data_IF_752913293229
#
_entry.id   IF_752913293229
#
_cell.length_a   1.000
_cell.length_b   1.000
_cell.length_c   1.000
_cell.angle_alpha   90.00
_cell.angle_beta   90.00
_cell.angle_gamma   90.00
#
_symmetry.space_group_name_H-M   'P 1'
#
loop_
_entity.id
_entity.type
_entity.pdbx_description
1 polymer ?
#
# COMPACT_ATOMS: atom_id res chain seq x y z
N UNK A 1 -7.52 13.43 36.70
CA UNK A 1 -7.62 13.88 35.03
C UNK A 1 -5.43 13.72 35.09
N UNK A 2 -4.64 14.51 35.87
CA UNK A 2 -3.46 15.13 35.64
C UNK A 2 -2.50 13.41 35.32
N UNK A 3 -3.33 12.99 36.05
CA UNK A 3 -1.87 11.65 36.22
C UNK A 3 -2.49 10.69 34.75
N UNK A 4 -3.41 10.30 34.50
CA UNK A 4 -3.50 9.99 33.09
C UNK A 4 -2.94 10.62 31.68
N UNK A 5 -2.72 12.00 31.53
CA UNK A 5 -2.34 13.01 30.77
C UNK A 5 -0.95 12.82 31.27
N UNK A 6 0.08 13.25 32.30
CA UNK A 6 1.48 12.76 32.09
C UNK A 6 2.08 11.23 31.75
N UNK A 7 0.79 10.11 32.06
CA UNK A 7 1.30 8.81 31.31
C UNK A 7 1.81 8.75 30.26
N UNK A 8 0.20 9.82 29.22
CA UNK A 8 0.01 9.58 27.96
C UNK A 8 1.71 10.48 27.26
N UNK A 9 1.64 11.54 28.12
CA UNK A 9 2.65 12.32 27.63
C UNK A 9 4.35 11.96 27.78
N UNK A 10 4.83 10.99 28.76
CA UNK A 10 5.95 10.63 29.30
C UNK A 10 6.41 9.29 28.91
N UNK A 11 4.92 8.61 28.78
CA UNK A 11 5.02 7.33 28.68
C UNK A 11 4.95 6.77 27.05
N UNK A 12 3.76 6.91 26.57
CA UNK A 12 3.25 6.77 25.42
C UNK A 12 3.86 7.18 24.13
N UNK A 13 3.93 8.79 24.27
CA UNK A 13 4.29 9.44 23.24
C UNK A 13 5.82 9.39 22.92
N UNK A 14 6.57 9.32 23.53
CA UNK A 14 7.93 9.19 23.10
C UNK A 14 8.16 7.88 21.94
N UNK A 15 7.88 6.83 22.63
CA UNK A 15 7.98 5.57 21.61
C UNK A 15 6.85 5.56 20.24
N UNK A 16 6.04 6.26 20.63
CA UNK A 16 4.93 6.51 19.19
C UNK A 16 5.36 7.81 18.23
N UNK A 17 6.19 8.16 18.62
CA UNK A 17 6.77 9.45 18.24
C UNK A 17 7.58 8.88 17.22
N UNK A 18 8.86 8.19 18.17
CA UNK A 18 10.02 7.48 17.35
C UNK A 18 9.34 6.83 16.36
N UNK A 19 8.52 5.85 16.70
CA UNK A 19 7.97 4.91 15.29
C UNK A 19 7.51 5.94 14.68
N UNK A 20 6.48 6.75 14.73
CA UNK A 20 5.83 7.75 13.36
C UNK A 20 7.17 8.31 12.58
N UNK A 21 8.10 8.83 13.53
CA UNK A 21 9.28 9.40 12.37
C UNK A 21 10.58 8.62 11.93
N UNK A 22 10.39 7.16 12.17
CA UNK A 22 10.75 6.41 11.12
C UNK A 22 10.69 6.92 9.39
N UNK A 23 11.64 6.55 8.81
CA UNK A 23 11.93 7.23 7.58
C UNK A 23 11.07 5.95 6.59
N UNK A 24 11.02 4.97 6.74
CA UNK A 24 9.83 4.14 6.21
C UNK A 24 8.70 4.15 6.19
N UNK A 25 7.82 4.53 7.86
CA UNK A 25 6.70 4.65 8.00
C UNK A 25 5.95 5.97 7.26
N UNK A 26 7.16 7.08 7.49
CA UNK A 26 7.07 8.49 6.79
C UNK A 26 7.03 8.58 4.97
N UNK A 27 7.61 7.44 4.77
CA UNK A 27 7.55 7.30 2.70
C UNK A 27 6.33 6.64 2.95
N UNK A 28 5.47 5.62 3.59
CA UNK A 28 4.58 4.67 3.60
C UNK A 28 3.12 5.59 3.80
N UNK A 29 3.74 6.84 4.69
CA UNK A 29 2.13 7.32 4.89
C UNK A 29 2.11 8.62 3.81
N UNK A 30 3.10 9.22 3.05
CA UNK A 30 2.99 9.82 1.71
C UNK A 30 2.59 9.06 0.63
N UNK A 31 3.21 7.72 0.24
CA UNK A 31 2.44 6.98 -0.43
C UNK A 31 0.85 6.69 -0.25
N UNK A 32 0.34 6.41 0.71
CA UNK A 32 -0.86 6.25 1.26
C UNK A 32 -1.74 7.27 0.53
N UNK A 33 -1.35 9.16 0.89
CA UNK A 33 -1.76 9.82 0.56
C UNK A 33 -2.02 9.85 -1.00
N UNK A 34 -0.57 9.55 -1.67
CA UNK A 34 -0.60 10.03 -3.39
C UNK A 34 -1.71 8.98 -4.03
N UNK A 35 -2.00 8.14 -3.40
CA UNK A 35 -3.03 7.07 -3.90
C UNK A 35 -4.29 7.14 -3.56
N UNK A 36 -4.59 8.03 -3.04
CA UNK A 36 -6.08 8.51 -2.65
C UNK A 36 -7.08 8.37 -3.90
N UNK A 37 -6.31 9.41 -5.12
CA UNK A 37 -6.97 9.79 -6.36
C UNK A 37 -7.45 8.40 -7.04
N UNK A 38 -6.55 7.28 -7.18
CA UNK A 38 -6.55 6.03 -7.78
C UNK A 38 -7.99 5.09 -7.05
N UNK A 39 -7.57 6.08 -5.72
CA UNK A 39 -9.04 4.66 -4.96
C UNK A 39 -10.06 5.23 -5.60
N UNK A 40 -10.12 6.64 -5.51
CA UNK A 40 -11.56 7.14 -5.48
C UNK A 40 -12.42 7.27 -6.81
N UNK A 41 -11.40 7.01 -7.91
CA UNK A 41 -11.45 7.02 -9.32
C UNK A 41 -12.00 5.47 -9.78
N UNK A 42 -11.27 4.61 -8.66
CA UNK A 42 -11.97 3.20 -8.86
C UNK A 42 -13.14 3.19 -8.17
N UNK A 43 -13.58 3.42 -7.21
CA UNK A 43 -14.69 3.23 -6.51
C UNK A 43 -15.90 4.40 -7.33
N UNK A 44 -15.60 5.24 -7.79
CA UNK A 44 -17.20 5.95 -8.55
C UNK A 44 -17.42 4.67 -9.64
N UNK A 45 -16.44 3.98 -9.97
CA UNK A 45 -16.94 3.09 -11.29
C UNK A 45 -17.21 1.63 -10.79
N UNK A 46 -16.82 1.32 -9.29
CA UNK A 46 -17.88 0.55 -8.57
C UNK A 46 -18.99 0.65 -8.27
N UNK A 47 -19.16 1.86 -7.62
CA UNK A 47 -20.82 2.52 -7.45
C UNK A 47 -21.53 1.75 -8.47
N UNK A 48 -21.08 2.99 -9.95
CA UNK A 48 -21.69 2.31 -11.01
C UNK A 48 -22.29 1.28 -10.60
N UNK A 49 -21.42 0.28 -10.91
CA UNK A 49 -21.47 -1.29 -11.42
C UNK A 49 -22.57 -1.87 -10.39
N UNK A 50 -22.62 -1.48 -8.96
CA UNK A 50 -23.51 -1.98 -7.80
C UNK A 50 -25.02 -1.11 -8.09
N UNK A 51 -25.28 -0.10 -8.85
CA UNK A 51 -26.73 0.72 -8.86
C UNK A 51 -27.49 0.08 -8.87
N UNK A 52 -27.97 -1.38 -9.51
CA UNK A 52 -29.18 -2.05 -9.17
C UNK A 52 -29.65 -2.59 -7.74
N UNK A 53 -28.31 -3.14 -7.22
CA UNK A 53 -28.39 -3.25 -5.55
C UNK A 53 -29.05 -1.97 -4.71
N UNK A 54 -27.73 -0.71 -4.78
CA UNK A 54 -28.44 0.28 -4.57
C UNK A 54 -29.86 0.54 -4.56
N UNK A 55 -30.39 1.11 -5.51
CA UNK A 55 -31.39 1.19 -6.56
C UNK A 55 -32.59 0.32 -6.87
N UNK A 56 -33.04 -0.85 -5.89
CA UNK A 56 -33.68 -1.78 -6.33
C UNK A 56 -34.59 -1.54 -7.33
N UNK A 57 -35.75 -0.40 -7.07
CA UNK A 57 -36.82 -0.07 -8.20
C UNK A 57 -36.32 0.49 -9.65
N UNK A 58 -35.08 0.78 -9.80
CA UNK A 58 -34.60 1.35 -10.76
C UNK A 58 -32.95 0.19 -11.57
N UNK A 59 -33.50 -1.04 -11.48
CA UNK A 59 -32.54 -2.17 -11.57
C UNK A 59 -32.68 -2.61 -12.83
N UNK A 60 -33.65 -3.04 -13.45
CA UNK A 60 -33.73 -3.00 -14.74
C UNK A 60 -33.40 -1.90 -15.64
N UNK A 61 -33.54 -0.82 -15.34
CA UNK A 61 -32.80 0.25 -15.96
C UNK A 61 -31.63 0.38 -16.15
N UNK A 62 -30.99 0.21 -15.14
CA UNK A 62 -29.55 0.23 -15.31
C UNK A 62 -29.06 -0.94 -16.02
N UNK A 63 -29.74 -2.04 -15.50
CA UNK A 63 -29.08 -3.19 -16.43
C UNK A 63 -29.51 -3.37 -18.27
N UNK A 64 -30.26 -2.78 -18.71
CA UNK A 64 -30.31 -2.18 -19.99
C UNK A 64 -29.86 -1.24 -20.48
N UNK A 65 -29.07 -0.16 -20.24
CA UNK A 65 -28.54 0.75 -20.24
C UNK A 65 -26.87 1.29 -20.06
N UNK A 66 -26.64 1.14 -18.87
CA UNK A 66 -25.01 1.66 -17.78
C UNK A 66 -24.68 0.27 -18.04
N UNK A 67 -25.09 -0.81 -17.43
CA UNK A 67 -24.57 -2.06 -17.04
C UNK A 67 -24.06 -2.87 -18.17
N UNK A 68 -24.85 -2.48 -19.95
CA UNK A 68 -24.45 -2.99 -20.88
C UNK A 68 -22.88 -2.46 -21.26
N UNK A 69 -22.40 -1.60 -20.60
CA UNK A 69 -21.29 -1.36 -20.99
C UNK A 69 -20.36 -1.20 -19.75
N UNK A 70 -20.74 -2.22 -18.98
CA UNK A 70 -19.46 -2.45 -17.98
C UNK A 70 -18.54 -2.79 -17.66
N UNK A 71 -17.72 -3.72 -18.60
CA UNK A 71 -16.39 -4.21 -19.44
C UNK A 71 -15.52 -3.14 -19.64
N UNK A 72 -15.99 -1.97 -20.20
CA UNK A 72 -15.67 -0.80 -20.85
C UNK A 72 -15.00 -0.46 -19.68
N UNK A 73 -15.98 0.31 -18.32
CA UNK A 73 -15.27 1.03 -17.30
C UNK A 73 -14.72 0.04 -16.27
N UNK A 74 -15.44 -1.08 -16.32
CA UNK A 74 -14.49 -1.85 -15.05
C UNK A 74 -12.83 -1.89 -15.23
N UNK A 75 -12.72 -1.99 -16.92
CA UNK A 75 -11.20 -0.90 -16.62
C UNK A 75 -10.54 -0.13 -15.82
N UNK A 76 -11.72 0.64 -15.37
CA UNK A 76 -10.64 1.73 -14.62
C UNK A 76 -10.69 1.14 -13.27
N UNK A 77 -11.38 0.93 -12.60
CA UNK A 77 -12.05 0.12 -11.41
C UNK A 77 -10.45 -1.05 -11.55
N UNK A 78 -10.20 -1.96 -12.62
CA UNK A 78 -9.01 -3.15 -12.06
C UNK A 78 -7.99 -2.37 -11.89
N UNK A 79 -7.79 -1.03 -12.90
CA UNK A 79 -6.01 -0.77 -13.43
C UNK A 79 -6.18 0.62 -11.95
N UNK A 80 -6.98 0.79 -11.74
CA UNK A 80 -7.11 1.75 -10.27
C UNK A 80 -7.02 0.83 -8.60
N UNK A 81 -8.01 0.48 -8.34
CA UNK A 81 -8.27 -0.49 -6.76
C UNK A 81 -7.05 -1.64 -7.28
N UNK A 82 -7.59 -2.75 -8.31
CA UNK A 82 -7.13 -3.62 -8.71
C UNK A 82 -5.75 -3.51 -8.88
N UNK A 83 -4.99 -2.55 -9.06
CA UNK A 83 -3.53 -2.29 -9.50
C UNK A 83 -2.51 -1.26 -8.51
N UNK A 84 -3.34 -1.13 -7.16
CA UNK A 84 -2.95 -0.23 -6.07
C UNK A 84 -1.33 -0.80 -5.76
N UNK A 85 -1.01 -1.46 -5.29
CA UNK A 85 -0.14 -2.28 -5.17
C UNK A 85 0.97 -1.34 -5.63
N UNK A 86 1.00 -1.64 -6.97
CA UNK A 86 1.95 -0.95 -8.05
C UNK A 86 2.55 0.65 -7.78
N UNK A 87 1.21 1.39 -7.56
CA UNK A 87 1.32 2.94 -7.27
C UNK A 87 1.82 2.87 -5.64
N UNK A 88 1.64 1.97 -5.15
CA UNK A 88 2.29 1.87 -3.80
C UNK A 88 3.29 1.66 -3.41
N UNK A 89 3.91 1.06 -4.47
CA UNK A 89 5.97 0.70 -4.58
C UNK A 89 6.16 1.34 -4.78
N UNK A 90 5.79 1.98 -5.93
CA UNK A 90 6.28 3.30 -6.84
C UNK A 90 6.32 4.78 -5.67
N UNK A 91 5.13 5.10 -5.59
CA UNK A 91 5.10 5.95 -4.55
C UNK A 91 6.53 5.79 -2.96
N UNK A 92 6.11 4.73 -2.70
CA UNK A 92 6.87 4.58 -0.97
C UNK A 92 8.36 4.48 -1.39
N UNK A 93 8.75 4.31 -2.50
CA UNK A 93 10.41 4.27 -3.28
C UNK A 93 11.04 4.94 -3.41
N UNK A 94 9.50 6.30 -4.13
CA UNK A 94 10.01 7.27 -4.57
C UNK A 94 10.53 8.69 -2.88
N UNK A 95 9.19 8.27 -2.21
CA UNK A 95 9.92 9.28 -0.75
C UNK A 95 10.19 8.57 -0.10
N UNK A 96 10.89 7.35 0.03
CA UNK A 96 12.12 6.57 0.76
C UNK A 96 13.06 7.48 0.25
N UNK A 97 13.77 7.42 -0.95
CA UNK A 97 14.78 7.80 -1.57
C UNK A 97 14.82 9.27 -1.54
N UNK A 98 14.03 9.66 -1.67
CA UNK A 98 13.87 11.44 -1.14
C UNK A 98 13.85 11.73 -0.07
N UNK A 99 13.46 10.99 1.25
CA UNK A 99 13.97 11.28 2.60
C UNK A 99 15.73 11.24 2.78
N UNK A 100 15.97 9.53 1.96
CA UNK A 100 17.60 9.40 2.17
C UNK A 100 18.37 10.53 1.61
N UNK A 101 17.57 11.15 0.30
CA UNK A 101 18.58 11.99 -0.34
C UNK A 101 18.75 13.14 0.61
N UNK A 102 17.43 14.04 0.99
CA UNK A 102 17.37 15.46 1.53
C UNK A 102 18.30 14.65 3.15
N UNK A 103 18.13 14.37 3.87
CA UNK A 103 18.43 13.92 5.21
C UNK A 103 19.91 13.39 5.07
N UNK A 104 20.74 12.60 4.22
CA UNK A 104 21.71 12.02 4.20
C UNK A 104 22.71 12.73 3.12
N UNK A 105 22.24 13.53 2.51
CA UNK A 105 22.25 14.61 1.31
C UNK A 105 23.19 13.77 0.50
N UNK A 106 23.14 12.75 0.21
CA UNK A 106 23.45 11.68 -1.09
C UNK A 106 23.11 12.19 -2.74
N UNK A 107 23.50 11.52 -3.65
CA UNK A 107 23.22 11.73 -5.04
C UNK A 107 22.15 11.06 -5.45
N UNK A 108 21.43 10.85 -4.78
CA UNK A 108 20.06 9.66 -5.22
C UNK A 108 19.32 10.67 -6.08
N UNK A 109 18.58 9.90 -7.17
CA UNK A 109 17.37 10.43 -7.82
C UNK A 109 16.30 9.26 -7.64
N UNK A 110 15.28 10.36 -6.51
CA UNK A 110 14.22 9.70 -6.19
C UNK A 110 13.51 8.66 -7.31
N UNK A 111 13.31 9.23 -8.68
CA UNK A 111 12.38 8.81 -9.81
C UNK A 111 13.33 7.40 -9.69
N UNK A 112 14.73 7.65 -9.99
CA UNK A 112 15.32 6.30 -10.16
C UNK A 112 15.20 5.33 -8.95
N UNK A 113 14.78 5.46 -7.79
CA UNK A 113 14.32 4.93 -6.75
C UNK A 113 13.40 4.13 -6.96
N UNK A 114 12.19 5.09 -7.20
CA UNK A 114 11.02 4.37 -7.32
C UNK A 114 10.87 3.10 -8.77
N UNK A 115 11.44 3.61 -10.15
CA UNK A 115 11.97 2.50 -10.89
C UNK A 115 12.47 1.15 -10.85
N UNK A 116 14.04 1.11 -9.71
CA UNK A 116 14.02 0.27 -8.94
C UNK A 116 13.53 -0.46 -7.78
N UNK A 117 12.26 0.14 -7.35
CA UNK A 117 11.20 -0.41 -6.18
C UNK A 117 10.35 -0.96 -7.42
N UNK A 118 9.41 -0.85 -8.14
CA UNK A 118 8.76 -1.50 -9.06
C UNK A 118 9.51 -2.55 -9.90
N UNK A 119 10.66 -1.61 -10.15
CA UNK A 119 11.44 -3.39 -10.98
C UNK A 119 11.73 -4.79 -10.25
N UNK A 120 11.50 -4.57 -8.36
CA UNK A 120 11.94 -4.75 -7.37
C UNK A 120 10.58 -5.95 -7.49
N UNK A 121 9.24 -5.32 -7.32
CA UNK A 121 7.77 -5.84 -7.25
C UNK A 121 8.08 -7.08 -7.98
N UNK A 122 7.91 -6.04 -9.53
CA UNK A 122 7.68 -7.15 -10.11
C UNK A 122 8.41 -8.22 -10.40
N UNK A 123 9.52 -8.38 -9.92
CA UNK A 123 10.10 -10.04 -10.33
C UNK A 123 9.62 -10.48 -8.71
N UNK A 124 8.72 -10.28 -8.06
CA UNK A 124 7.72 -11.36 -7.04
C UNK A 124 6.15 -11.56 -7.84
N UNK A 125 5.95 -11.10 -9.00
CA UNK A 125 4.96 -11.67 -9.67
C UNK A 125 5.03 -12.80 -10.40
N UNK A 126 6.37 -13.02 -11.06
CA UNK A 126 6.35 -14.31 -11.74
C UNK A 126 6.83 -15.21 -10.55
N UNK A 127 5.95 -16.43 -10.65
CA UNK A 127 5.83 -18.00 -9.82
C UNK A 127 6.84 -18.37 -10.46
N UNK A 128 8.09 -19.12 -9.51
CA UNK A 128 8.65 -20.46 -9.97
C UNK A 128 8.86 -21.23 -9.15
N UNK A 129 8.87 -22.94 -9.26
CA UNK A 129 8.95 -23.93 -8.64
C UNK A 129 10.24 -24.67 -9.11
N UNK A 130 10.91 -25.45 -8.27
CA UNK A 130 12.07 -26.25 -8.24
C UNK A 130 11.72 -27.60 -8.28
N UNK A 131 11.91 -28.58 -9.47
CA UNK A 131 11.93 -29.96 -8.89
C UNK A 131 13.27 -30.47 -9.11
N UNK A 132 13.44 -31.59 -9.65
CA UNK A 132 14.47 -32.23 -9.20
C UNK A 132 15.08 -32.12 -11.34
N UNK A 133 14.22 -31.74 -12.10
CA UNK A 133 14.87 -30.85 -13.68
C UNK A 133 15.55 -29.56 -13.24
N UNK A 134 15.52 -29.09 -12.26
CA UNK A 134 15.54 -27.13 -12.21
C UNK A 134 14.36 -26.43 -12.03
N UNK A 135 14.64 -25.19 -11.63
CA UNK A 135 14.27 -24.22 -11.85
C UNK A 135 12.96 -24.33 -13.08
N UNK A 136 11.51 -24.03 -12.59
CA UNK A 136 10.55 -23.79 -13.72
C UNK A 136 9.55 -22.90 -13.38
N UNK A 137 9.25 -22.20 -14.44
CA UNK A 137 8.01 -21.24 -14.10
C UNK A 137 6.73 -21.87 -14.20
N UNK A 138 6.18 -21.48 -13.02
CA UNK A 138 4.85 -22.48 -12.69
C UNK A 138 4.02 -22.36 -13.93
N UNK A 139 3.56 -23.56 -13.51
CA UNK A 139 2.24 -24.00 -14.96
C UNK A 139 1.42 -24.57 -14.14
N UNK A 140 -0.16 -24.40 -14.11
CA UNK A 140 -1.29 -25.00 -14.04
C UNK A 140 -2.34 -24.57 -14.34
N UNK A 141 -3.14 -25.37 -15.03
CA UNK A 141 -4.32 -25.27 -15.79
C UNK A 141 -5.05 -26.23 -14.66
N UNK A 142 -6.62 -25.28 -13.81
CA UNK A 142 -7.48 -25.77 -13.23
C UNK A 142 -8.71 -25.10 -13.59
N UNK A 143 -9.92 -25.31 -12.78
CA UNK A 143 -11.04 -24.61 -13.08
C UNK A 143 -10.99 -23.67 -12.00
N UNK A 144 -9.95 -23.66 -11.09
CA UNK A 144 -9.96 -22.03 -9.89
C UNK A 144 -8.83 -21.11 -10.43
N UNK A 145 -7.91 -21.81 -11.02
CA UNK A 145 -6.10 -21.20 -11.11
C UNK A 145 -5.92 -21.49 -12.39
N UNK A 146 -5.54 -20.25 -13.74
CA UNK A 146 -4.99 -20.92 -14.44
C UNK A 146 -3.55 -19.64 -14.17
N UNK A 147 -2.44 -20.36 -14.59
CA UNK A 147 -1.29 -19.92 -14.30
C UNK A 147 -0.30 -20.43 -15.45
N UNK A 148 0.11 -19.36 -16.08
CA UNK A 148 0.76 -19.32 -17.49
C UNK A 148 2.27 -18.69 -17.83
N UNK A 149 3.12 -19.60 -17.51
CA UNK A 149 4.50 -18.77 -17.81
C UNK A 149 4.74 -18.13 -16.39
N UNK A 150 4.49 -18.98 -15.09
CA UNK A 150 4.64 -18.12 -13.80
C UNK A 150 3.75 -16.92 -13.20
N UNK A 151 3.12 -16.59 -14.58
CA UNK A 151 1.97 -15.31 -14.27
C UNK A 151 0.42 -15.86 -14.23
N UNK A 152 0.23 -15.60 -13.25
CA UNK A 152 -1.56 -15.71 -13.11
C UNK A 152 -2.77 -15.16 -13.99
N UNK A 153 -3.33 -15.80 -14.81
CA UNK A 153 -3.93 -15.09 -15.59
C UNK A 153 -5.68 -15.79 -15.11
N UNK A 154 -6.22 -14.48 -15.00
CA UNK A 154 -7.51 -14.47 -14.39
C UNK A 154 -7.92 -13.58 -13.21
N UNK A 155 -6.82 -13.25 -12.58
CA UNK A 155 -6.45 -12.52 -11.36
C UNK A 155 -5.50 -11.73 -11.00
N UNK A 156 -5.55 -10.53 -11.98
CA UNK A 156 -5.06 -9.59 -11.85
C UNK A 156 -4.94 -8.90 -10.45
N UNK A 157 -5.86 -8.93 -10.03
CA UNK A 157 -6.21 -8.49 -8.28
C UNK A 157 -5.61 -8.96 -7.48
N UNK A 158 -5.24 -10.40 -7.26
CA UNK A 158 -4.65 -10.69 -6.56
C UNK A 158 -3.32 -10.62 -6.30
N UNK A 159 -2.55 -10.13 -6.51
CA UNK A 159 -0.93 -9.76 -6.75
C UNK A 159 -0.70 -8.53 -6.97
N UNK A 160 -1.41 -7.88 -7.82
CA UNK A 160 -0.98 -6.10 -7.56
C UNK A 160 -2.08 -5.08 -6.84
N UNK A 161 -3.30 -5.94 -5.87
CA UNK A 161 -3.41 -5.67 -4.66
C UNK A 161 -3.46 -6.28 -4.00
N UNK A 162 -4.31 -5.95 -2.83
CA UNK A 162 -4.39 -7.09 -1.40
C UNK A 162 -2.85 -7.04 -1.06
N UNK A 163 -2.72 -8.28 -0.54
CA UNK A 163 -0.89 -8.65 -0.43
C UNK A 163 -0.13 -8.31 -0.88
N UNK A 164 -0.58 -7.47 -2.50
CA UNK A 164 0.69 -6.90 -3.46
C UNK A 164 0.91 -5.49 -2.52
N UNK A 165 0.14 -5.07 -1.82
CA UNK A 165 0.61 -3.98 -1.15
C UNK A 165 2.00 -4.21 -0.35
N UNK A 166 1.56 -4.87 0.28
CA UNK A 166 2.70 -5.32 1.26
C UNK A 166 3.89 -5.72 0.95
N UNK A 167 3.60 -6.49 -0.48
CA UNK A 167 4.97 -6.89 -0.77
C UNK A 167 5.52 -5.56 -1.64
N UNK A 168 4.81 -4.97 -2.09
CA UNK A 168 5.02 -3.44 -2.94
C UNK A 168 6.21 -2.52 -2.11
N UNK A 169 5.52 -2.42 -0.73
CA UNK A 169 5.69 -1.94 0.66
C UNK A 169 7.80 -2.11 0.54
N UNK A 170 7.69 -3.51 0.65
CA UNK A 170 8.49 -4.53 1.24
C UNK A 170 9.66 -4.36 0.29
N UNK A 171 9.53 -4.48 -1.29
CA UNK A 171 10.24 -4.23 -2.06
C UNK A 171 10.36 -2.97 -2.34
N UNK A 172 9.97 -1.87 -2.34
CA UNK A 172 10.22 -0.49 -2.52
C UNK A 172 11.71 -0.17 -1.19
N UNK A 173 11.38 -0.45 -0.47
CA UNK A 173 11.98 -0.48 1.41
C UNK A 173 13.57 -1.32 0.89
N UNK A 174 13.59 -2.26 0.47
CA UNK A 174 14.68 -3.32 0.19
C UNK A 174 15.37 -2.62 -1.23
N UNK A 175 14.85 -2.04 -2.17
CA UNK A 175 15.70 -1.92 -3.23
C UNK A 175 16.01 -0.36 -3.22
N UNK A 176 15.16 0.42 -2.72
CA UNK A 176 15.54 1.87 -1.83
C UNK A 176 17.17 1.56 -1.04
N UNK A 177 17.03 0.72 -0.22
CA UNK A 177 18.34 0.55 0.83
C UNK A 177 19.20 -0.08 0.07
N UNK A 178 19.52 -0.65 -1.19
CA UNK A 178 20.63 -1.45 -2.11
C UNK A 178 20.77 -0.11 -2.63
N UNK A 179 19.92 0.61 -3.40
CA UNK A 179 19.99 1.63 -4.17
C UNK A 179 20.79 2.90 -3.46
N UNK A 180 20.83 2.88 -2.26
CA UNK A 180 21.41 4.17 -1.33
C UNK A 180 22.58 3.59 -0.55
N UNK A 181 23.13 1.87 -0.57
CA UNK A 181 24.08 1.70 0.13
C UNK A 181 24.88 1.84 -1.33
N UNK A 182 24.61 1.47 -2.64
CA UNK A 182 25.70 1.21 -3.82
C UNK A 182 26.20 2.81 -3.64
N UNK A 183 25.32 4.03 -3.63
CA UNK A 183 25.57 5.67 -3.68
C UNK A 183 26.20 5.77 -2.64
N UNK A 184 26.49 5.49 -0.90
CA UNK A 184 26.91 5.64 -0.16
C UNK A 184 28.29 4.90 -0.08
N UNK A 185 28.66 4.08 -0.69
CA UNK A 185 29.98 2.89 -0.85
C UNK A 185 30.46 3.72 -2.25
N UNK A 186 30.01 4.33 -3.00
CA UNK A 186 30.57 4.61 -4.21
C UNK A 186 30.10 3.72 -5.51
N UNK A 187 29.31 2.74 -5.22
CA UNK A 187 29.39 1.52 -6.07
C UNK A 187 28.62 1.66 -6.93
N UNK A 188 28.76 2.72 -8.11
CA UNK A 188 28.19 3.00 -8.93
C UNK A 188 28.82 3.64 -10.48
N UNK A 189 28.31 3.17 -11.44
CA UNK A 189 28.91 3.95 -12.61
C UNK A 189 29.45 5.52 -12.23
N UNK A 190 29.88 6.30 -12.39
CA UNK A 190 30.49 7.46 -12.47
C UNK A 190 30.35 7.84 -14.13
N UNK A 191 29.69 8.65 -14.22
CA UNK A 191 30.27 9.27 -16.18
C UNK A 191 30.80 10.66 -15.84
N UNK A 192 31.52 10.57 -17.08
CA UNK A 192 32.88 11.69 -17.32
C UNK A 192 31.68 13.18 -17.17
N UNK A 193 32.79 14.14 -16.76
CA UNK A 193 31.98 16.01 -16.92
C UNK A 193 31.65 16.25 -18.49
N UNK A 194 30.36 16.69 -18.68
CA UNK A 194 29.67 16.96 -20.14
C UNK A 194 28.65 15.80 -20.49
N UNK A 195 28.90 14.67 -19.56
CA UNK A 195 27.71 13.40 -20.07
C UNK A 195 26.43 14.31 -19.51
N UNK A 196 24.94 14.30 -20.13
CA UNK A 196 23.62 14.83 -19.43
C UNK A 196 23.52 13.70 -18.79
N UNK A 197 22.86 14.61 -17.61
CA UNK A 197 22.36 14.41 -16.01
C UNK A 197 21.36 12.92 -16.26
N UNK A 198 20.46 12.69 -17.34
CA UNK A 198 20.17 11.93 -17.50
C UNK A 198 20.23 10.26 -17.87
N UNK A 199 21.93 10.27 -18.43
CA UNK A 199 22.44 9.42 -18.47
C UNK A 199 23.60 8.74 -17.70
N UNK A 200 23.72 10.07 -17.42
CA UNK A 200 24.53 9.63 -15.59
C UNK A 200 24.35 9.07 -15.01
N UNK A 201 22.39 9.46 -14.66
CA UNK A 201 21.88 8.92 -13.52
C UNK A 201 21.03 7.17 -13.78
N UNK A 202 21.24 6.86 -15.21
CA UNK A 202 20.83 5.71 -15.55
C UNK A 202 22.49 4.73 -15.75
N UNK A 203 23.05 5.10 -15.88
CA UNK A 203 24.48 4.44 -15.52
C UNK A 203 24.80 4.04 -14.07
N UNK A 204 24.53 5.42 -13.76
CA UNK A 204 24.87 4.93 -11.83
C UNK A 204 23.82 4.18 -11.42
N UNK A 205 22.43 4.11 -11.94
CA UNK A 205 21.58 3.01 -11.48
C UNK A 205 21.97 1.35 -11.99
N UNK A 206 22.93 1.31 -13.14
CA UNK A 206 23.26 -0.32 -13.33
C UNK A 206 23.43 -0.89 -12.48
N UNK A 207 24.50 -0.84 -11.68
CA UNK A 207 25.05 -1.56 -10.43
C UNK A 207 23.79 -2.00 -9.38
N UNK A 208 23.08 -0.69 -8.71
CA UNK A 208 22.28 -1.09 -7.97
C UNK A 208 21.28 -2.03 -8.27
N UNK A 209 20.69 -1.74 -9.91
CA UNK A 209 19.74 -2.70 -10.68
C UNK A 209 19.90 -4.50 -10.57
N UNK A 210 21.37 -4.51 -11.20
CA UNK A 210 21.75 -5.66 -11.06
C UNK A 210 22.02 -5.92 -9.41
N UNK A 211 22.46 -5.62 -8.23
CA UNK A 211 22.70 -6.23 -7.24
C UNK A 211 20.80 -6.42 -6.72
N UNK A 212 19.59 -5.77 -7.48
CA UNK A 212 18.28 -6.00 -6.55
C UNK A 212 17.99 -7.04 -7.57
N UNK A 213 18.80 -7.06 -9.01
CA UNK A 213 18.01 -8.74 -9.36
C UNK A 213 18.25 -10.28 -8.57
N UNK A 214 19.41 -9.72 -8.86
CA UNK A 214 19.98 -11.41 -7.92
C UNK A 214 19.60 -11.32 -6.92
N UNK A 215 19.76 -10.24 -5.80
CA UNK A 215 18.69 -10.15 -4.61
C UNK A 215 17.42 -11.16 -4.42
N UNK A 216 16.94 -10.82 -5.64
CA UNK A 216 15.04 -10.75 -6.11
C UNK A 216 15.16 -12.43 -6.52
N UNK A 217 16.16 -12.57 -7.36
CA UNK A 217 16.25 -14.25 -7.35
C UNK A 217 16.62 -15.10 -6.71
N UNK A 218 17.70 -14.94 -5.83
CA UNK A 218 17.69 -15.42 -4.52
C UNK A 218 17.01 -16.01 -3.60
N UNK A 219 16.05 -14.45 -3.29
CA UNK A 219 15.02 -14.83 -2.42
C UNK A 219 13.90 -15.34 -3.17
N UNK A 220 13.67 -15.30 -4.04
CA UNK A 220 12.11 -16.09 -5.10
C UNK A 220 12.81 -17.21 -5.40
N UNK A 221 14.17 -17.51 -5.62
CA UNK A 221 14.79 -18.76 -5.51
C UNK A 221 14.73 -19.87 -4.01
N UNK A 222 14.87 -19.15 -3.14
CA UNK A 222 14.85 -19.79 -1.64
C UNK A 222 13.28 -20.27 -0.96
N UNK A 223 12.42 -18.95 -1.34
CA UNK A 223 10.97 -19.79 -1.12
C UNK A 223 10.98 -20.39 -2.35
N UNK A 224 10.85 -20.55 -3.46
CA UNK A 224 10.56 -21.83 -4.39
C UNK A 224 10.69 -23.29 -3.89
N UNK A 225 12.27 -23.63 -3.31
CA UNK A 225 12.24 -24.58 -2.57
C UNK A 225 11.24 -25.03 -1.45
N UNK A 226 10.20 -24.15 -0.52
CA UNK A 226 9.64 -24.73 0.17
C UNK A 226 8.65 -24.43 -0.52
N UNK A 227 8.33 -24.44 -1.76
CA UNK A 227 7.14 -24.37 -2.91
C UNK A 227 5.93 -23.42 -2.04
N UNK A 228 6.65 -22.56 -1.93
CA UNK A 228 6.06 -20.94 -1.85
C UNK A 228 6.74 -19.71 -2.49
N UNK A 229 6.13 -18.25 -2.30
CA UNK A 229 6.40 -17.25 -2.87
C UNK A 229 6.39 -15.91 -1.75
N UNK A 230 7.03 -14.64 -2.38
CA UNK A 230 6.67 -13.78 -0.99
C UNK A 230 5.01 -13.41 -0.92
N UNK A 231 4.11 -13.63 -2.05
CA UNK A 231 2.92 -13.90 -1.62
C UNK A 231 2.48 -14.71 -0.82
N UNK A 232 2.43 -15.87 -0.72
CA UNK A 232 2.48 -16.80 -0.10
C UNK A 232 3.19 -16.73 1.59
N UNK A 233 4.24 -15.99 1.80
CA UNK A 233 4.75 -16.19 2.69
C UNK A 233 4.54 -15.28 3.64
N UNK A 234 3.38 -13.68 3.32
CA UNK A 234 2.70 -12.90 3.94
C UNK A 234 1.19 -12.91 3.40
N UNK A 235 0.89 -13.51 2.87
CA UNK A 235 -0.57 -14.37 3.26
C UNK A 235 -0.95 -14.55 4.59
N UNK A 236 -0.43 -15.41 5.49
CA UNK A 236 -0.72 -15.74 6.78
C UNK A 236 -0.86 -14.72 7.55
N UNK A 237 0.34 -13.79 7.44
CA UNK A 237 0.54 -12.94 9.09
C UNK A 237 -0.69 -11.62 8.98
N UNK A 238 -0.74 -11.66 7.05
CA UNK A 238 -1.75 -10.35 6.41
C UNK A 238 -3.19 -10.87 6.68
N UNK A 239 -3.57 -11.90 7.00
CA UNK A 239 -4.98 -12.97 7.39
C UNK A 239 -5.07 -12.41 8.49
N UNK A 240 -4.11 -13.09 9.80
CA UNK A 240 -5.05 -12.60 11.15
C UNK A 240 -4.59 -11.01 11.76
N UNK A 241 -3.93 -10.05 10.51
CA UNK A 241 -4.22 -8.55 10.29
C UNK A 241 -5.32 -8.09 9.96
N UNK A 242 -5.93 -8.52 9.08
CA UNK A 242 -6.79 -8.31 8.17
C UNK A 242 -8.46 -8.68 9.31
N UNK A 243 -7.99 -10.00 9.99
CA UNK A 243 -9.62 -10.91 10.96
C UNK A 243 -9.45 -9.48 12.13
N UNK A 244 -7.96 -9.06 12.69
CA UNK A 244 -8.67 -8.40 13.78
C UNK A 244 -9.09 -6.96 13.29
N UNK A 245 -8.64 -6.18 12.14
CA UNK A 245 -9.34 -5.45 11.65
C UNK A 245 -10.68 -5.19 11.04
N UNK A 246 -11.49 -6.51 10.58
CA UNK A 246 -12.73 -7.00 10.04
C UNK A 246 -13.07 -7.30 11.55
N UNK A 247 -13.00 -7.24 12.85
CA UNK A 247 -13.61 -7.81 13.68
C UNK A 247 -14.00 -5.94 14.94
N UNK A 248 -15.34 -6.46 15.73
CA UNK A 248 -15.71 -5.07 15.98
C UNK A 248 -14.83 -4.49 16.86
N UNK A 249 -14.08 -5.38 17.84
CA UNK A 249 -12.91 -5.33 18.58
C UNK A 249 -12.21 -4.52 18.27
N UNK A 250 -11.44 -5.14 16.89
CA UNK A 250 -10.38 -4.63 16.69
C UNK A 250 -10.44 -3.92 15.81
N UNK A 251 -11.72 -2.87 15.50
CA UNK A 251 -11.74 -1.79 14.81
C UNK A 251 -11.83 -0.63 16.01
N UNK A 252 -12.24 -1.06 16.92
CA UNK A 252 -12.51 -0.07 17.81
C UNK A 252 -11.42 0.07 18.98
N UNK A 253 -10.44 -0.91 18.77
CA UNK A 253 -9.43 -0.80 19.67
C UNK A 253 -8.52 0.05 18.33
N UNK A 254 -8.02 0.18 17.41
CA UNK A 254 -7.62 1.04 16.22
C UNK A 254 -8.35 2.23 16.13
N UNK A 255 -9.28 2.28 16.20
CA UNK A 255 -9.88 4.07 16.61
C UNK A 255 -9.40 4.85 17.76
N UNK A 256 -9.43 3.66 18.84
CA UNK A 256 -8.99 4.62 20.41
C UNK A 256 -7.58 4.86 19.92
N UNK A 257 -6.86 3.76 19.56
CA UNK A 257 -5.37 4.40 19.30
C UNK A 257 -5.25 5.15 18.60
N UNK A 258 -5.76 5.66 17.86
CA UNK A 258 -5.96 7.10 16.07
C UNK A 258 -6.34 7.84 17.43
N UNK A 259 -7.55 8.14 18.14
CA UNK A 259 -7.75 9.17 19.35
C UNK A 259 -6.96 9.84 20.15
N UNK A 260 -6.47 8.51 20.72
CA UNK A 260 -5.05 8.63 21.79
C UNK A 260 -3.90 9.36 21.73
N UNK A 261 -3.69 9.33 20.31
CA UNK A 261 -2.64 9.70 19.24
C UNK A 261 -2.76 11.34 19.30
N UNK A 262 -4.33 11.68 18.85
CA UNK A 262 -4.57 13.15 18.68
C UNK A 262 -4.52 13.43 19.99
N UNK A 263 -5.24 12.80 21.01
CA UNK A 263 -5.23 13.25 22.70
C UNK A 263 -3.14 13.98 22.53
N UNK A 264 -2.63 13.19 22.29
CA UNK A 264 -1.01 13.70 22.72
C UNK A 264 -0.78 14.46 21.68
N UNK A 265 -1.26 14.96 20.32
CA UNK A 265 -0.90 16.17 19.16
C UNK A 265 -0.09 15.23 18.27
N UNK A 266 -0.57 14.28 18.17
CA UNK A 266 0.60 13.04 17.23
C UNK A 266 -1.07 12.77 16.44
N UNK A 267 -1.05 13.06 14.80
CA UNK A 267 -1.67 12.80 13.96
C UNK A 267 -2.01 11.31 13.84
N UNK A 268 -2.81 10.82 14.67
CA UNK A 268 -3.06 9.37 14.72
C UNK A 268 -3.50 8.99 13.48
N UNK A 269 -4.31 9.57 12.46
CA UNK A 269 -4.97 9.05 10.94
C UNK A 269 -3.46 8.79 10.20
N UNK A 270 -2.84 9.95 9.88
CA UNK A 270 -1.58 10.08 9.11
C UNK A 270 -0.57 8.35 9.33
N UNK A 271 -0.25 8.20 11.38
CA UNK A 271 0.70 7.07 11.37
C UNK A 271 0.08 5.66 11.53
N UNK A 272 -1.64 5.57 11.61
CA UNK A 272 -2.07 4.59 12.10
C UNK A 272 -2.77 4.31 10.43
N UNK A 273 -3.87 5.07 10.47
CA UNK A 273 -4.42 4.75 9.48
C UNK A 273 -4.04 4.64 7.88
N UNK A 274 -3.10 5.95 7.48
CA UNK A 274 -3.02 5.74 6.02
C UNK A 274 -1.33 4.77 5.89
N UNK A 275 -0.55 4.37 7.38
CA UNK A 275 0.21 3.65 7.10
C UNK A 275 0.47 2.30 6.65
N UNK A 276 -0.78 1.46 7.97
CA UNK A 276 -1.37 0.41 7.52
C UNK A 276 -2.78 0.17 7.58
N UNK A 277 -3.34 0.53 8.18
CA UNK A 277 -5.10 0.33 8.09
C UNK A 277 -5.81 0.30 6.61
N UNK A 278 -5.08 1.73 6.03
CA UNK A 278 -6.08 1.92 4.52
C UNK A 278 -5.23 0.55 3.58
N UNK A 279 -3.98 0.81 3.46
CA UNK A 279 -3.94 -0.83 2.42
C UNK A 279 -5.06 -2.44 2.79
N UNK A 280 -5.24 -1.88 4.36
CA UNK A 280 -6.10 -3.03 4.56
C UNK A 280 -7.21 -3.32 4.17
N UNK A 281 -7.51 -2.24 4.33
CA UNK A 281 -9.77 -2.11 4.07
C UNK A 281 -9.53 -2.11 2.58
N UNK A 282 -8.43 -1.56 1.94
CA UNK A 282 -8.46 -1.51 0.64
C UNK A 282 -8.64 -3.45 -0.06
N UNK A 283 -8.24 -3.88 0.71
CA UNK A 283 -7.92 -5.51 0.21
C UNK A 283 -9.24 -6.14 0.57
N UNK A 284 -9.96 -5.68 1.95
CA UNK A 284 -10.99 -5.88 2.39
C UNK A 284 -12.29 -5.66 1.06
N UNK A 285 -12.04 -4.21 0.51
CA UNK A 285 -12.66 -3.68 -0.74
C UNK A 285 -12.81 -4.49 -1.66
N UNK A 286 -11.31 -4.82 -2.46
CA UNK A 286 -11.55 -5.61 -3.50
C UNK A 286 -11.91 -7.14 -3.03
N UNK A 287 -11.49 -7.78 -2.27
CA UNK A 287 -12.39 -8.66 -1.88
C UNK A 287 -14.27 -8.87 -1.84
N UNK A 288 -14.52 -7.85 -1.37
CA UNK A 288 -15.92 -7.56 -1.63
C UNK A 288 -16.60 -7.57 -3.27
N UNK A 289 -15.27 -6.87 -4.15
CA UNK A 289 -15.77 -6.81 -5.24
C UNK A 289 -15.56 -8.50 -6.07
N UNK A 290 -14.94 -9.16 -5.44
CA UNK A 290 -14.84 -10.57 -5.71
C UNK A 290 -15.90 -11.91 -5.00
N UNK A 291 -16.79 -11.09 -3.82
CA UNK A 291 -18.43 -11.31 -3.38
C UNK A 291 -18.03 -11.61 -1.98
N UNK A 292 -16.99 -11.22 -1.53
CA UNK A 292 -17.21 -10.83 -0.10
C UNK A 292 -17.37 -9.94 0.52
N UNK A 293 -18.09 -10.28 1.93
CA UNK A 293 -18.68 -9.13 2.45
C UNK A 293 -18.14 -8.39 3.72
N UNK A 294 -17.14 -8.28 3.72
CA UNK A 294 -16.20 -7.34 5.14
C UNK A 294 -17.25 -6.15 5.04
N UNK A 295 -17.47 -6.01 5.85
CA UNK A 295 -18.12 -4.91 6.58
C UNK A 295 -17.28 -3.73 6.55
N UNK A 296 -16.48 -3.81 7.39
CA UNK A 296 -15.22 -2.74 7.04
C UNK A 296 -14.35 -2.67 6.78
N UNK A 297 -14.92 -2.30 4.85
CA UNK A 297 -14.13 -1.93 3.48
C UNK A 297 -13.92 -0.88 3.31
N UNK A 298 -13.16 -0.20 2.21
CA UNK A 298 -12.49 0.91 1.66
C UNK A 298 -12.76 1.90 2.45
N UNK A 299 -13.51 3.01 2.68
CA UNK A 299 -13.37 4.00 3.48
C UNK A 299 -14.87 4.22 4.05
N UNK A 300 -15.23 3.02 4.33
CA UNK A 300 -16.02 2.62 5.64
C UNK A 300 -15.74 3.69 6.89
N UNK A 301 -14.71 3.54 7.33
CA UNK A 301 -13.68 4.00 8.75
C UNK A 301 -13.99 6.00 8.51
N UNK A 302 -13.47 6.09 7.08
CA UNK A 302 -13.83 7.58 6.86
C UNK A 302 -15.50 7.93 6.68
N UNK A 303 -16.25 7.28 6.20
CA UNK A 303 -17.56 8.26 6.14
C UNK A 303 -18.37 7.73 7.49
N UNK A 304 -17.90 6.66 8.59
CA UNK A 304 -18.88 6.48 9.40
C UNK A 304 -18.39 6.47 10.71
N UNK A 305 -16.98 6.65 10.86
CA UNK A 305 -16.71 6.31 12.15
C UNK A 305 -15.62 7.39 12.90
N UNK A 306 -15.00 8.58 11.39
CA UNK A 306 -14.41 9.47 11.49
C UNK A 306 -15.38 10.85 10.87
N UNK A 307 -16.80 10.99 11.36
CA UNK A 307 -17.85 11.76 11.31
C UNK A 307 -16.98 13.05 12.04
N UNK A 308 -17.05 14.60 11.62
CA UNK A 308 -16.29 15.18 12.13
C UNK A 308 -14.86 15.53 12.38
N UNK A 309 -14.17 14.82 11.55
CA UNK A 309 -12.93 14.51 11.55
C UNK A 309 -12.13 13.49 12.40
N UNK A 310 -10.92 12.74 12.24
CA UNK A 310 -9.99 12.13 13.11
C UNK A 310 -10.08 12.78 14.33
N UNK A 311 -10.15 13.81 15.31
CA UNK A 311 -9.85 13.74 15.90
C UNK A 311 -10.97 14.26 17.09
N UNK A 312 -12.36 13.91 16.53
CA UNK A 312 -13.78 13.73 16.93
C UNK A 312 -13.83 15.20 17.50
N UNK A 313 -13.59 16.40 16.75
CA UNK A 313 -13.12 17.50 16.83
C UNK A 313 -14.52 18.39 16.86
N UNK A 314 -16.07 17.77 16.00
CA UNK A 314 -16.93 18.65 15.81
C UNK A 314 -17.43 18.71 16.92
N UNK A 315 -18.09 17.77 18.10
CA UNK A 315 -18.80 18.07 19.13
C UNK A 315 -17.99 19.46 19.82
N UNK A 316 -17.06 19.46 19.81
CA UNK A 316 -16.11 20.54 20.46
C UNK A 316 -16.21 21.87 19.44
N UNK A 317 -16.39 22.21 18.65
CA UNK A 317 -16.43 22.77 17.50
C UNK A 317 -18.14 23.18 17.52
N UNK A 318 -18.79 22.17 17.54
CA UNK A 318 -20.44 22.77 18.11
C UNK A 318 -20.31 23.30 19.00
N UNK A 319 -19.74 23.14 20.26
CA UNK A 319 -19.94 23.65 21.71
C UNK A 319 -19.21 24.81 21.78
N UNK A 320 -18.01 25.18 21.08
CA UNK A 320 -17.54 26.39 20.90
C UNK A 320 -18.90 27.61 20.03
N UNK A 321 -19.06 27.20 18.95
CA UNK A 321 -19.93 27.64 18.67
C UNK A 321 -21.19 27.80 19.56
N UNK A 322 -22.29 27.74 19.83
CA UNK A 322 -23.27 27.79 20.84
C UNK A 322 -22.64 28.18 22.34
N UNK A 323 -21.50 27.95 22.77
CA UNK A 323 -21.45 28.12 24.50
C UNK A 323 -19.72 29.07 23.97
N UNK A 324 -19.41 29.48 23.52
CA UNK A 324 -18.18 30.27 23.72
C UNK A 324 -18.36 31.60 24.06
N UNK A 325 -18.40 32.46 25.11
CA UNK A 325 -18.63 33.70 25.21
C UNK A 325 -17.11 34.55 24.67
N UNK A 326 -17.11 34.83 23.89
CA UNK A 326 -16.12 35.94 23.04
C UNK A 326 -15.37 36.79 24.21
N UNK A 327 -14.59 36.58 24.68
CA UNK A 327 -13.86 38.10 25.20
C UNK A 327 -13.07 38.64 24.75
#
# INVERSE_FOLDING_TARGET
MNHVFTFLEQRLMPPLNKVANLRFIRAIMQAGVITVPFTIVGSIFLIINNLPQIIPPLASFFEQTILKFSPLYSVATTMSIGSIALFYCLATAYYLTDIYRKEEKLQLSSFVGAILGLFAFLMTIIQVDISDSGAQLLQTTGETAIIYNGVALGSWVTRFSGVGIFIGILTAVLATQVYRFCVKKKITIQMPAGVPDGVSKAFASLIPAIIIAFLMILINGCLAVFHTDLHGLLSKPFEFVKDLTGSWLGIIVIMLLIHLLWAVGVHGTAVIKNSFINPILLVALTENIDGATNIFAGDFVNMYIFIGGAGSTLGLVLLMLFRAKSQ
#
